data_IF_187944983848
#
_entry.id   IF_187944983848
#
_cell.length_a   1.000
_cell.length_b   1.000
_cell.length_c   1.000
_cell.angle_alpha   90.00
_cell.angle_beta   90.00
_cell.angle_gamma   90.00
#
_symmetry.space_group_name_H-M   'P 1'
#
loop_
_entity.id
_entity.type
_entity.pdbx_description
1 polymer ?
#
# COMPACT_ATOMS: atom_id res chain seq x y z
N UNK A 1 -26.66 -34.38 10.19
CA UNK A 1 -25.53 -33.93 9.07
C UNK A 1 -26.34 -33.34 8.48
N UNK A 2 -27.01 -31.58 8.46
CA UNK A 2 -27.65 -31.06 8.07
C UNK A 2 -26.53 -29.99 7.01
N UNK A 3 -26.63 -29.58 5.89
CA UNK A 3 -25.67 -28.69 5.27
C UNK A 3 -26.25 -27.33 5.58
N UNK A 4 -25.44 -26.43 6.26
CA UNK A 4 -25.89 -24.74 6.21
C UNK A 4 -25.65 -24.46 5.02
N UNK A 5 -26.74 -23.42 4.66
CA UNK A 5 -26.98 -22.77 2.81
C UNK A 5 -25.94 -21.63 3.10
N UNK A 6 -25.93 -21.18 1.82
CA UNK A 6 -24.56 -20.11 1.42
C UNK A 6 -25.45 -19.04 1.46
N UNK A 7 -24.20 -18.35 2.25
CA UNK A 7 -24.48 -16.59 2.57
C UNK A 7 -24.46 -15.98 1.32
N UNK A 8 -25.97 -15.47 1.15
CA UNK A 8 -26.61 -14.33 0.14
C UNK A 8 -25.12 -13.48 0.05
N UNK A 9 -24.65 -12.83 -0.53
CA UNK A 9 -24.12 -11.27 -0.83
C UNK A 9 -24.95 -10.37 -1.07
N UNK A 10 -25.90 -10.02 -0.15
CA UNK A 10 -26.78 -8.38 -0.45
C UNK A 10 -25.59 -7.48 -0.08
N UNK A 11 -25.41 -6.96 -1.13
CA UNK A 11 -24.89 -5.05 -0.65
C UNK A 11 -26.11 -4.40 -1.27
N UNK A 12 -26.82 -3.80 -0.92
CA UNK A 12 -27.50 -2.49 -1.18
C UNK A 12 -27.30 -1.38 -1.48
N UNK A 13 -27.36 -0.89 -2.62
CA UNK A 13 -26.60 0.50 -2.99
C UNK A 13 -26.59 1.42 -1.75
N UNK A 14 -26.98 1.46 -1.17
CA UNK A 14 -27.25 2.00 0.39
C UNK A 14 -25.88 2.02 1.30
N UNK A 15 -25.32 1.75 0.93
CA UNK A 15 -24.25 0.88 2.30
C UNK A 15 -22.59 1.57 1.39
N UNK A 16 -22.30 1.62 0.50
CA UNK A 16 -21.25 2.23 0.11
C UNK A 16 -21.17 3.47 -0.03
N UNK A 17 -22.19 4.30 0.10
CA UNK A 17 -22.08 5.55 0.29
C UNK A 17 -21.82 6.07 1.52
N UNK A 18 -22.63 5.60 2.12
CA UNK A 18 -22.25 5.56 3.92
C UNK A 18 -20.69 5.31 4.13
N UNK A 19 -19.91 4.63 3.40
CA UNK A 19 -18.53 3.95 3.87
C UNK A 19 -17.87 5.22 3.18
N UNK A 20 -17.77 5.74 2.29
CA UNK A 20 -16.96 6.93 1.56
C UNK A 20 -16.91 7.80 2.47
N UNK A 21 -18.29 8.19 2.80
CA UNK A 21 -18.36 9.36 3.90
C UNK A 21 -17.45 9.24 5.11
N UNK A 22 -17.15 7.57 5.69
CA UNK A 22 -15.90 8.05 6.86
C UNK A 22 -14.90 8.00 6.41
N UNK A 23 -14.68 8.49 5.32
CA UNK A 23 -12.70 9.00 5.26
C UNK A 23 -12.59 9.97 5.52
N UNK A 24 -11.89 10.50 6.47
CA UNK A 24 -11.08 11.60 6.76
C UNK A 24 -10.23 12.08 6.40
N UNK A 25 -10.00 13.07 5.34
CA UNK A 25 -8.64 13.16 4.78
C UNK A 25 -7.56 14.15 5.48
N UNK A 26 -8.02 14.41 6.77
CA UNK A 26 -7.27 15.12 7.94
C UNK A 26 -6.40 14.10 8.25
N UNK A 27 -6.20 13.15 8.18
CA UNK A 27 -5.52 12.20 8.94
C UNK A 27 -4.14 11.94 8.06
N UNK A 28 -2.60 11.85 8.96
CA UNK A 28 -1.82 11.90 7.82
C UNK A 28 -1.16 11.03 6.89
N UNK A 29 -1.83 10.09 7.53
CA UNK A 29 -1.39 8.84 6.47
C UNK A 29 -1.93 8.80 5.49
N UNK A 30 -2.97 9.89 4.62
CA UNK A 30 -4.23 9.87 3.57
C UNK A 30 -3.37 11.05 2.93
N UNK A 31 -2.50 12.10 3.83
CA UNK A 31 -2.21 12.99 3.20
C UNK A 31 -1.86 13.10 1.45
N UNK A 32 -0.81 11.81 1.14
CA UNK A 32 -0.16 11.93 -0.22
C UNK A 32 -1.63 11.76 -1.14
N UNK A 33 -2.86 11.41 -0.55
CA UNK A 33 -4.01 11.20 -1.59
C UNK A 33 -4.95 12.09 -1.29
N UNK A 34 -4.80 13.01 -0.38
CA UNK A 34 -6.44 14.07 -0.01
C UNK A 34 -6.77 14.78 -1.19
N UNK A 35 -5.90 15.21 -1.98
CA UNK A 35 -6.08 15.85 -3.37
C UNK A 35 -7.18 15.27 -4.18
N UNK A 36 -7.36 14.18 -4.77
CA UNK A 36 -7.62 13.29 -5.91
C UNK A 36 -8.54 12.68 -5.15
N UNK A 37 -8.33 12.14 -3.74
CA UNK A 37 -9.57 11.75 -2.94
C UNK A 37 -10.51 12.23 -2.48
N UNK A 38 -10.22 13.91 -2.55
CA UNK A 38 -11.18 14.30 -1.91
C UNK A 38 -12.59 14.58 -3.30
N UNK A 39 -12.20 14.65 -4.11
CA UNK A 39 -13.05 14.80 -5.78
C UNK A 39 -13.43 13.33 -6.06
N UNK A 40 -12.82 12.32 -6.33
CA UNK A 40 -13.02 10.93 -6.14
C UNK A 40 -14.39 10.66 -4.81
N UNK A 41 -14.05 10.73 -3.40
CA UNK A 41 -14.65 10.69 -2.78
C UNK A 41 -15.95 11.40 -3.11
N UNK A 42 -16.37 12.19 -3.09
CA UNK A 42 -17.62 13.43 -3.76
C UNK A 42 -18.05 12.51 -4.73
N UNK A 43 -17.71 12.50 -5.55
CA UNK A 43 -18.19 11.32 -6.91
C UNK A 43 -18.29 9.70 -6.46
N UNK A 44 -17.85 9.25 -5.86
CA UNK A 44 -18.06 7.70 -5.57
C UNK A 44 -19.74 8.03 -4.25
N UNK A 45 -19.87 8.99 -3.64
CA UNK A 45 -20.98 9.27 -2.63
C UNK A 45 -22.11 9.56 -3.95
N UNK A 46 -22.12 10.05 -5.10
CA UNK A 46 -23.02 10.29 -5.93
C UNK A 46 -23.29 9.25 -7.08
N UNK A 47 -22.61 7.93 -6.74
CA UNK A 47 -22.71 6.38 -7.22
C UNK A 47 -21.57 5.61 -8.13
N UNK A 48 -21.63 5.09 -8.52
CA UNK A 48 -20.94 3.95 -9.53
C UNK A 48 -20.49 5.11 -10.56
N UNK A 49 -21.11 5.10 -11.39
CA UNK A 49 -21.00 5.70 -12.85
C UNK A 49 -19.84 7.02 -12.29
N UNK A 50 -20.57 8.41 -11.76
CA UNK A 50 -20.33 9.11 -11.39
C UNK A 50 -18.34 8.93 -10.91
N UNK A 51 -18.57 8.19 -9.77
CA UNK A 51 -16.66 7.37 -9.48
C UNK A 51 -16.10 7.19 -10.51
N UNK A 52 -16.33 6.33 -11.85
CA UNK A 52 -15.57 5.77 -12.49
C UNK A 52 -15.69 6.89 -13.37
N UNK A 53 -16.62 8.16 -13.94
CA UNK A 53 -16.40 9.24 -14.82
C UNK A 53 -14.93 10.18 -14.38
N UNK A 54 -15.47 10.56 -13.11
CA UNK A 54 -14.12 11.37 -12.12
C UNK A 54 -12.97 10.53 -12.23
N UNK A 55 -12.96 9.11 -11.97
CA UNK A 55 -11.50 8.50 -12.20
C UNK A 55 -10.89 8.71 -13.61
N UNK A 56 -11.78 8.50 -15.03
CA UNK A 56 -11.40 8.54 -16.13
C UNK A 56 -11.39 9.94 -16.63
N UNK A 57 -11.76 10.53 -16.21
CA UNK A 57 -11.52 12.25 -16.03
C UNK A 57 -10.17 12.79 -15.25
N UNK A 58 -9.79 12.46 -14.52
CA UNK A 58 -8.64 12.35 -13.83
C UNK A 58 -7.53 11.77 -14.96
N UNK A 59 -7.65 10.78 -15.44
CA UNK A 59 -6.49 10.29 -16.54
C UNK A 59 -6.17 10.72 -17.62
N UNK A 60 -7.20 11.73 -17.93
CA UNK A 60 -7.08 12.65 -19.37
C UNK A 60 -6.50 13.94 -19.20
N UNK A 61 -6.13 14.10 -18.04
CA UNK A 61 -4.90 15.47 -17.53
C UNK A 61 -3.85 14.63 -17.26
N UNK A 62 -3.43 14.68 -18.58
CA UNK A 62 -1.61 13.98 -18.66
C UNK A 62 -0.45 15.04 -17.90
N UNK A 63 -0.10 14.98 -16.62
CA UNK A 63 1.24 15.77 -16.60
C UNK A 63 2.41 15.51 -17.59
N UNK A 64 3.39 15.93 -17.09
CA UNK A 64 4.67 15.84 -17.98
C UNK A 64 4.99 14.35 -18.25
N UNK A 65 4.61 13.47 -17.21
CA UNK A 65 5.08 12.14 -17.24
C UNK A 65 4.38 11.35 -18.63
N UNK A 66 3.46 12.21 -19.14
CA UNK A 66 2.71 11.59 -20.23
C UNK A 66 1.34 10.72 -19.85
N UNK A 67 0.75 10.07 -20.89
CA UNK A 67 -0.34 8.86 -20.15
C UNK A 67 -0.15 7.83 -19.21
N UNK A 68 -0.84 7.46 -18.37
CA UNK A 68 -0.67 6.58 -17.76
C UNK A 68 -1.28 4.81 -18.39
N UNK A 69 -0.02 4.31 -18.13
CA UNK A 69 0.02 2.88 -18.47
C UNK A 69 0.04 1.52 -17.84
N UNK A 70 -0.70 0.36 -17.91
CA UNK A 70 -0.47 -0.80 -17.29
C UNK A 70 0.41 -1.65 -17.42
N UNK A 71 0.72 -2.96 -17.01
CA UNK A 71 1.96 -3.67 -17.06
C UNK A 71 2.77 -3.81 -18.33
N UNK A 72 1.66 -3.80 -19.67
CA UNK A 72 1.72 -4.64 -20.80
C UNK A 72 1.89 -2.65 -21.57
N UNK A 73 1.71 -1.90 -20.77
CA UNK A 73 1.88 -0.46 -22.12
C UNK A 73 0.77 -0.04 -21.90
N UNK A 74 -0.67 -1.03 -22.18
CA UNK A 74 -2.04 -0.21 -22.59
C UNK A 74 -2.77 0.95 -21.69
N UNK A 75 -2.82 1.31 -22.03
CA UNK A 75 -3.50 3.17 -21.87
C UNK A 75 -4.56 2.36 -20.48
N UNK A 76 -4.26 2.82 -19.24
CA UNK A 76 -5.03 3.01 -18.18
C UNK A 76 -6.59 3.55 -18.03
N UNK A 77 -7.80 2.71 -17.87
CA UNK A 77 -8.87 3.08 -17.74
C UNK A 77 -9.22 2.16 -16.33
N UNK A 78 -10.09 3.03 -15.75
CA UNK A 78 -11.22 2.15 -14.80
C UNK A 78 -12.33 1.79 -15.75
N UNK A 79 -12.46 0.91 -15.15
CA UNK A 79 -14.13 0.21 -15.77
C UNK A 79 -14.84 -0.78 -14.64
N UNK A 80 -16.10 -1.04 -14.60
CA UNK A 80 -16.86 -1.39 -13.81
C UNK A 80 -16.36 -2.69 -13.99
N UNK A 81 -16.90 -3.75 -12.55
CA UNK A 81 -16.76 -5.06 -12.20
C UNK A 81 -17.29 -5.57 -13.47
N UNK A 82 -18.71 -5.43 -13.93
CA UNK A 82 -19.22 -6.43 -15.14
C UNK A 82 -17.98 -6.63 -16.48
N UNK A 83 -17.21 -5.67 -16.81
CA UNK A 83 -15.74 -5.58 -17.70
C UNK A 83 -15.59 -6.91 -17.52
N UNK A 84 -14.78 -7.26 -16.50
CA UNK A 84 -13.82 -8.76 -16.55
C UNK A 84 -14.65 -10.15 -16.86
N UNK A 85 -14.22 -10.49 -17.46
CA UNK A 85 -14.87 -11.70 -18.24
C UNK A 85 -15.07 -13.06 -16.88
N UNK A 86 -15.68 -13.52 -17.05
CA UNK A 86 -15.97 -14.76 -16.01
C UNK A 86 -14.75 -15.95 -16.11
N UNK A 87 -13.89 -16.35 -15.44
CA UNK A 87 -13.01 -17.01 -15.78
C UNK A 87 -11.70 -16.55 -16.00
N UNK A 88 -11.43 -14.76 -16.07
CA UNK A 88 -10.30 -14.32 -16.56
C UNK A 88 -9.69 -13.47 -14.90
N UNK A 89 -8.04 -13.96 -14.81
CA UNK A 89 -8.13 -13.44 -14.07
C UNK A 89 -7.74 -11.75 -14.14
N UNK A 90 -7.99 -10.70 -13.23
CA UNK A 90 -8.31 -9.44 -12.36
C UNK A 90 -6.49 -9.14 -13.45
N UNK A 91 -5.95 -9.69 -12.51
CA UNK A 91 -3.76 -9.03 -13.57
C UNK A 91 -4.22 -9.25 -14.80
N UNK A 92 -4.35 -10.52 -15.73
CA UNK A 92 -4.29 -10.30 -16.88
C UNK A 92 -5.25 -9.53 -17.47
N UNK A 93 -6.30 -9.00 -16.96
CA UNK A 93 -7.34 -8.59 -17.83
C UNK A 93 -6.79 -7.29 -18.03
N UNK A 94 -6.09 -6.95 -17.09
CA UNK A 94 -5.41 -5.18 -16.72
C UNK A 94 -4.18 -4.75 -17.75
N UNK A 95 -3.55 -6.23 -17.82
CA UNK A 95 -2.09 -6.07 -18.45
C UNK A 95 -2.47 -6.35 -19.90
N UNK A 96 -3.84 -6.72 -20.53
CA UNK A 96 -4.25 -7.13 -21.83
C UNK A 96 -4.93 -6.08 -22.54
N UNK A 97 -5.60 -5.43 -21.67
CA UNK A 97 -6.33 -4.30 -21.86
C UNK A 97 -6.21 -2.83 -21.12
N UNK A 98 -5.59 -2.53 -20.28
CA UNK A 98 -5.63 -1.42 -19.65
C UNK A 98 -6.89 -1.28 -18.47
N UNK A 99 -7.40 -1.88 -18.64
CA UNK A 99 -8.67 -1.60 -18.35
C UNK A 99 -8.67 -2.28 -16.43
N UNK A 100 -8.75 -1.51 -15.53
CA UNK A 100 -9.20 -2.01 -13.92
C UNK A 100 -10.13 -1.93 -13.94
N UNK A 101 -11.18 -3.37 -13.66
CA UNK A 101 -12.30 -3.44 -12.55
C UNK A 101 -12.51 -2.56 -11.68
N UNK A 102 -13.48 -2.48 -11.27
CA UNK A 102 -14.09 -1.42 -10.21
C UNK A 102 -14.98 -1.61 -9.73
N UNK A 103 -14.81 -1.99 -8.62
CA UNK A 103 -16.08 -2.43 -7.39
C UNK A 103 -16.36 -0.90 -6.86
N UNK A 104 -17.76 -0.92 -6.74
CA UNK A 104 -18.18 0.52 -5.95
C UNK A 104 -17.47 0.12 -4.13
N UNK A 105 -16.87 0.23 -3.99
CA UNK A 105 -16.47 0.04 -2.72
C UNK A 105 -15.11 0.41 -2.16
N UNK A 106 -14.79 0.71 -0.61
CA UNK A 106 -13.23 1.39 -0.35
C UNK A 106 -11.76 0.78 -0.84
N UNK A 107 -11.91 -0.21 -0.65
CA UNK A 107 -10.93 -1.28 -1.18
C UNK A 107 -10.51 -0.83 -2.88
N UNK A 108 -11.61 -0.94 -4.08
CA UNK A 108 -11.27 -0.84 -5.37
C UNK A 108 -10.93 0.94 -5.60
N UNK A 109 -12.01 1.92 -4.31
CA UNK A 109 -11.62 3.43 -4.36
C UNK A 109 -9.85 3.51 -4.21
N UNK A 110 -9.46 2.98 -3.04
CA UNK A 110 -8.24 2.94 -2.77
C UNK A 110 -7.13 2.55 -3.72
N UNK A 111 -7.69 1.30 -4.45
CA UNK A 111 -6.80 1.01 -5.37
C UNK A 111 -6.65 2.08 -6.30
N UNK A 112 -7.36 2.54 -7.03
CA UNK A 112 -7.53 4.01 -7.95
C UNK A 112 -7.13 4.65 -8.00
N UNK A 113 -6.28 5.49 -5.94
CA UNK A 113 -5.98 6.63 -5.24
C UNK A 113 -4.03 6.11 -5.49
N UNK A 114 -3.84 4.67 -5.32
CA UNK A 114 -2.41 4.47 -5.74
C UNK A 114 -2.38 4.53 -6.95
N UNK A 115 -3.12 3.60 -7.63
CA UNK A 115 -2.53 4.01 -9.63
C UNK A 115 -2.33 5.80 -9.55
N UNK A 116 -2.88 6.55 -9.03
CA UNK A 116 -2.68 8.03 -9.25
C UNK A 116 -1.65 8.72 -8.73
N UNK A 117 -1.55 7.77 -7.57
CA UNK A 117 0.42 8.16 -6.52
C UNK A 117 1.86 7.63 -7.18
N UNK A 118 1.14 6.14 -7.37
CA UNK A 118 2.43 5.03 -7.80
C UNK A 118 2.08 4.77 -8.85
N UNK A 119 1.90 5.21 -10.33
CA UNK A 119 1.91 4.52 -11.80
C UNK A 119 3.01 3.63 -11.94
N UNK A 120 4.05 3.70 -11.80
CA UNK A 120 5.09 2.90 -12.06
C UNK A 120 4.89 1.68 -11.36
N UNK A 121 4.80 1.71 -9.99
CA UNK A 121 4.66 0.81 -8.89
C UNK A 121 3.68 -0.48 -9.36
N UNK A 122 2.24 0.38 -9.51
CA UNK A 122 1.11 -0.08 -10.19
C UNK A 122 1.70 -1.07 -11.47
N UNK A 123 1.76 -0.38 -12.41
CA UNK A 123 1.88 -0.92 -13.82
C UNK A 123 3.74 -2.27 -13.88
N UNK A 124 4.21 -2.21 -12.72
CA UNK A 124 5.31 -2.65 -12.71
C UNK A 124 4.89 -4.28 -11.91
N UNK A 125 3.81 -4.33 -10.86
CA UNK A 125 2.89 -5.27 -10.22
C UNK A 125 2.35 -6.14 -10.85
N UNK A 126 1.82 -4.97 -11.75
CA UNK A 126 1.13 -5.69 -12.71
C UNK A 126 1.10 -6.31 -14.22
N UNK A 127 2.65 -5.99 -14.25
CA UNK A 127 3.72 -6.83 -15.34
C UNK A 127 3.85 -7.89 -14.81
N UNK A 128 4.49 -8.46 -13.47
CA UNK A 128 5.04 -9.43 -12.46
C UNK A 128 3.71 -10.15 -12.31
N UNK A 129 2.43 -9.99 -11.89
CA UNK A 129 1.69 -10.62 -11.74
C UNK A 129 1.06 -11.25 -13.24
N UNK A 130 1.18 -10.66 -13.89
CA UNK A 130 0.31 -11.11 -15.28
C UNK A 130 1.17 -12.52 -15.68
N UNK A 131 3.16 -11.87 -15.88
CA UNK A 131 3.47 -12.70 -16.26
C UNK A 131 4.07 -14.27 -15.76
N UNK A 132 3.50 -13.78 -14.46
CA UNK A 132 3.32 -14.97 -13.51
C UNK A 132 2.34 -16.28 -13.53
N UNK A 133 1.34 -15.51 -13.84
CA UNK A 133 0.14 -16.37 -14.29
C UNK A 133 0.09 -17.12 -15.34
N UNK A 134 0.69 -16.40 -16.57
CA UNK A 134 1.15 -16.81 -18.20
C UNK A 134 1.87 -18.19 -17.99
N UNK A 135 2.90 -18.26 -17.16
CA UNK A 135 4.15 -18.99 -16.79
C UNK A 135 3.48 -19.97 -16.33
N UNK A 136 2.44 -20.00 -15.25
CA UNK A 136 1.71 -21.00 -14.67
C UNK A 136 0.49 -21.79 -15.52
N UNK A 137 0.21 -21.30 -16.53
CA UNK A 137 -0.80 -21.89 -17.90
C UNK A 137 -1.90 -21.18 -17.21
N UNK A 138 -2.15 -19.97 -16.03
CA UNK A 138 -3.40 -19.64 -15.59
C UNK A 138 -3.37 -19.58 -14.43
N UNK A 139 -4.42 -19.33 -13.30
CA UNK A 139 -4.56 -19.05 -12.34
C UNK A 139 -5.02 -20.45 -11.88
N UNK A 140 -3.76 -21.14 -11.08
CA UNK A 140 -4.15 -22.42 -10.39
C UNK A 140 -4.52 -22.04 -9.43
N UNK A 141 -4.63 -23.01 -8.17
CA UNK A 141 -5.30 -23.39 -6.77
C UNK A 141 -4.39 -22.49 -5.70
N UNK A 142 -3.00 -22.86 -6.01
CA UNK A 142 -1.93 -22.37 -5.02
C UNK A 142 -1.65 -21.12 -5.60
N UNK A 143 -1.27 -19.66 -5.06
CA UNK A 143 -0.28 -18.78 -5.70
C UNK A 143 0.90 -19.33 -5.33
N UNK A 144 2.32 -18.94 -6.52
CA UNK A 144 3.47 -19.18 -6.02
C UNK A 144 3.95 -17.90 -5.41
N UNK A 145 5.01 -18.30 -4.69
CA UNK A 145 5.84 -17.10 -3.50
C UNK A 145 5.96 -16.16 -3.88
N UNK A 146 6.24 -15.87 -5.38
CA UNK A 146 6.73 -14.37 -6.09
C UNK A 146 5.15 -13.95 -6.25
N UNK A 147 4.29 -14.68 -6.57
CA UNK A 147 2.77 -13.83 -6.57
C UNK A 147 2.09 -13.91 -4.93
N UNK A 148 2.41 -14.55 -4.65
CA UNK A 148 2.07 -13.97 -2.93
C UNK A 148 3.10 -12.77 -2.61
N UNK A 149 4.19 -12.66 -2.70
CA UNK A 149 4.88 -11.00 -2.24
C UNK A 149 4.47 -9.78 -2.95
N UNK A 150 4.01 -10.18 -4.62
CA UNK A 150 3.52 -9.11 -5.19
C UNK A 150 2.25 -8.52 -4.52
N UNK A 151 1.00 -9.92 -4.38
CA UNK A 151 0.43 -9.54 -3.99
C UNK A 151 0.04 -9.22 -2.38
N UNK A 152 1.16 -9.24 -1.47
CA UNK A 152 1.15 -8.32 -0.57
C UNK A 152 1.64 -7.27 -0.35
N UNK A 153 2.64 -6.76 -1.27
CA UNK A 153 2.80 -5.30 -1.79
C UNK A 153 1.79 -4.45 -1.75
N UNK A 154 0.77 -5.27 -3.12
CA UNK A 154 -0.10 -4.60 -3.13
C UNK A 154 -1.08 -4.02 -2.58
N UNK A 155 -1.34 -5.00 -1.40
CA UNK A 155 -2.64 -5.25 -0.56
C UNK A 155 -2.17 -4.22 0.69
N UNK A 156 -1.17 -4.16 1.05
CA UNK A 156 -0.14 -4.33 2.53
C UNK A 156 0.53 -3.67 2.73
N UNK A 157 1.22 -3.10 1.61
CA UNK A 157 2.70 -2.23 1.56
C UNK A 157 2.73 -0.95 2.62
N UNK A 158 3.77 -0.90 2.99
CA UNK A 158 4.50 0.60 3.70
C UNK A 158 5.86 0.51 2.79
N UNK A 159 6.39 1.85 2.45
CA UNK A 159 7.26 2.42 1.89
C UNK A 159 8.08 2.83 3.30
N UNK A 160 9.22 2.43 3.39
CA UNK A 160 10.04 2.91 4.99
C UNK A 160 11.19 3.78 3.85
N UNK A 161 10.90 4.97 3.56
CA UNK A 161 12.05 5.91 2.88
C UNK A 161 13.00 6.58 4.14
N UNK A 162 14.34 6.08 3.65
CA UNK A 162 15.49 7.04 5.01
C UNK A 162 16.71 7.03 4.30
N UNK A 163 17.29 8.18 4.50
CA UNK A 163 18.59 8.63 4.33
C UNK A 163 19.64 8.44 5.45
N UNK A 164 18.91 7.24 6.45
CA UNK A 164 19.90 7.04 7.74
C UNK A 164 19.41 5.25 7.44
N UNK A 165 20.79 4.48 7.45
CA UNK A 165 20.98 3.38 7.65
C UNK A 165 20.66 2.25 8.94
N UNK A 166 21.18 3.13 9.89
CA UNK A 166 20.39 2.27 10.97
C UNK A 166 18.91 2.71 11.79
N UNK A 167 18.01 3.13 10.79
CA UNK A 167 16.84 3.72 10.98
C UNK A 167 16.21 2.18 10.27
N UNK A 168 17.08 1.93 8.86
CA UNK A 168 16.38 0.90 8.80
C UNK A 168 17.10 -0.51 9.18
N UNK A 169 17.98 -0.41 10.13
CA UNK A 169 18.97 -1.59 10.77
C UNK A 169 17.55 -1.53 11.99
N UNK A 170 17.31 -0.79 12.85
CA UNK A 170 15.95 -0.67 13.75
C UNK A 170 14.57 -1.08 13.41
N UNK A 171 14.10 -0.58 12.28
CA UNK A 171 13.24 -1.37 11.47
C UNK A 171 13.02 -3.09 10.88
N UNK A 172 14.27 -3.23 10.70
CA UNK A 172 14.84 -4.60 10.56
C UNK A 172 14.71 -5.45 11.67
N UNK A 173 15.77 -5.52 13.02
CA UNK A 173 15.54 -5.41 14.07
C UNK A 173 14.29 -5.41 15.05
N UNK A 174 13.20 -4.77 14.45
CA UNK A 174 12.04 -4.58 15.61
C UNK A 174 12.38 -3.87 16.87
N UNK A 175 13.50 -2.85 16.76
CA UNK A 175 14.37 -2.05 17.78
C UNK A 175 13.21 -0.82 17.90
N UNK A 176 12.09 -1.58 17.56
CA UNK A 176 10.94 0.22 18.17
C UNK A 176 11.41 0.99 19.23
N UNK A 177 11.92 0.83 20.40
CA UNK A 177 12.39 2.21 21.16
C UNK A 177 13.27 3.29 20.61
N UNK A 178 14.44 2.68 19.49
CA UNK A 178 15.07 3.11 18.90
C UNK A 178 14.67 4.01 17.86
N UNK A 179 13.56 3.32 17.09
CA UNK A 179 13.15 3.69 15.65
C UNK A 179 11.56 4.76 16.06
N UNK A 180 10.82 4.56 16.53
CA UNK A 180 9.41 5.11 17.18
C UNK A 180 9.17 6.27 18.06
N UNK A 181 10.73 6.24 19.27
CA UNK A 181 10.71 7.05 20.42
C UNK A 181 11.86 7.71 20.27
N UNK A 182 12.85 7.09 20.23
CA UNK A 182 14.62 7.83 20.56
C UNK A 182 14.93 8.78 19.08
N UNK A 183 14.41 8.39 18.05
CA UNK A 183 14.66 8.76 16.74
C UNK A 183 13.40 9.66 16.24
N UNK A 184 12.56 10.30 17.17
CA UNK A 184 11.51 10.64 16.97
C UNK A 184 11.27 12.12 16.37
N UNK A 185 12.26 12.52 16.20
CA UNK A 185 12.90 13.78 15.97
C UNK A 185 13.40 13.87 13.99
N UNK A 186 13.67 12.53 13.74
CA UNK A 186 14.05 12.10 12.33
C UNK A 186 13.16 11.54 11.43
N UNK A 187 11.70 11.26 11.81
CA UNK A 187 10.63 11.10 11.33
C UNK A 187 9.89 12.94 10.42
N UNK A 188 10.24 12.81 9.25
CA UNK A 188 9.79 13.69 8.52
C UNK A 188 11.41 14.50 7.88
N UNK A 189 12.81 14.19 8.12
CA UNK A 189 13.84 15.02 7.81
C UNK A 189 15.08 14.10 7.94
N UNK A 190 14.52 13.07 8.29
CA UNK A 190 15.42 11.41 7.62
C UNK A 190 14.57 10.05 7.68
N UNK A 191 13.79 9.66 7.84
CA UNK A 191 13.17 8.68 7.55
C UNK A 191 11.29 8.99 7.74
N UNK A 192 10.53 8.68 6.51
CA UNK A 192 9.18 8.63 6.57
C UNK A 192 8.32 7.48 6.60
N UNK A 193 7.14 7.21 6.73
CA UNK A 193 6.74 6.12 6.37
C UNK A 193 5.39 6.63 4.88
N UNK A 194 5.24 5.51 3.67
CA UNK A 194 4.18 6.49 2.34
C UNK A 194 3.65 4.85 2.44
N UNK A 195 2.68 5.02 2.48
CA UNK A 195 1.55 3.78 2.43
C UNK A 195 1.14 3.22 0.74
N UNK A 196 1.59 2.37 0.53
CA UNK A 196 1.17 1.85 -1.20
C UNK A 196 -0.10 0.79 -0.62
N UNK A 197 0.02 0.13 0.09
CA UNK A 197 -1.36 -1.12 0.09
C UNK A 197 -2.37 0.06 0.22
N UNK A 198 -3.30 -0.87 -0.80
CA UNK A 198 -4.97 -0.27 -1.06
C UNK A 198 -5.59 -0.98 0.50
N UNK A 199 -5.62 -2.29 0.45
CA UNK A 199 -6.36 -2.88 1.80
C UNK A 199 -5.87 -2.18 3.01
N UNK A 200 -4.83 -1.64 2.99
CA UNK A 200 -4.36 -1.25 4.07
C UNK A 200 -4.60 0.08 4.39
N UNK A 201 -4.38 0.94 3.27
CA UNK A 201 -5.56 1.92 3.41
C UNK A 201 -6.42 2.16 3.95
N UNK A 202 -7.68 0.91 3.05
CA UNK A 202 -8.78 0.91 3.75
C UNK A 202 -9.29 0.65 4.97
N UNK A 203 -8.13 -0.14 5.58
CA UNK A 203 -8.39 -0.79 6.99
C UNK A 203 -8.11 0.25 7.97
N UNK A 204 -7.47 1.38 7.56
CA UNK A 204 -6.84 2.74 8.27
C UNK A 204 -8.16 3.75 7.93
N UNK A 205 -9.12 3.81 7.59
CA UNK A 205 -10.29 4.57 7.65
C UNK A 205 -11.34 4.07 8.86
N UNK A 206 -10.93 2.94 9.71
CA UNK A 206 -11.17 2.50 11.02
C UNK A 206 -9.68 2.28 11.64
N UNK A 207 -8.96 3.11 11.61
CA UNK A 207 -7.78 2.63 12.42
C UNK A 207 -7.56 1.98 13.69
N UNK A 208 -6.77 0.95 14.27
CA UNK A 208 -6.84 0.16 15.19
C UNK A 208 -5.24 -0.53 15.54
N UNK A 209 -5.17 -0.18 16.76
CA UNK A 209 -3.48 0.07 17.40
C UNK A 209 -2.15 -0.80 16.55
N UNK A 210 -2.82 -1.98 16.55
CA UNK A 210 -2.08 -3.30 15.86
C UNK A 210 -2.01 -3.56 14.65
N UNK A 211 -2.72 -2.35 13.57
CA UNK A 211 -2.49 -2.45 12.27
C UNK A 211 -1.17 -2.58 12.06
N UNK A 212 -0.63 -3.73 11.04
CA UNK A 212 0.48 -3.53 10.65
C UNK A 212 0.82 -3.52 9.21
N UNK A 213 1.86 -2.96 8.47
CA UNK A 213 2.07 -3.14 7.01
C UNK A 213 2.95 -4.30 6.89
N UNK A 214 3.66 -4.77 5.82
CA UNK A 214 4.97 -5.19 5.01
C UNK A 214 5.52 -4.16 4.31
N UNK A 215 6.29 -3.95 5.32
CA UNK A 215 7.65 -3.14 4.76
C UNK A 215 8.13 -2.72 4.14
N UNK A 216 8.82 -2.11 2.83
CA UNK A 216 9.75 -2.31 2.03
C UNK A 216 10.57 -0.84 2.39
N UNK A 217 12.02 -1.14 2.46
CA UNK A 217 13.14 -0.30 2.92
C UNK A 217 13.18 0.30 1.65
N UNK A 218 13.59 1.67 1.45
CA UNK A 218 13.81 2.39 0.11
C UNK A 218 15.19 3.39 0.92
N UNK A 219 16.39 3.19 0.70
CA UNK A 219 17.31 3.90 1.16
C UNK A 219 17.78 4.92 0.15
N UNK A 220 17.36 6.52 0.53
CA UNK A 220 17.70 7.71 -0.36
C UNK A 220 18.74 8.40 0.29
N UNK A 221 19.06 9.51 -0.40
CA UNK A 221 20.30 10.72 -0.10
C UNK A 221 19.39 11.48 0.66
N UNK A 222 20.39 12.54 1.23
CA UNK A 222 19.60 13.18 2.80
C UNK A 222 18.70 14.25 1.81
N UNK A 223 19.31 15.03 0.60
CA UNK A 223 18.42 15.64 -0.10
C UNK A 223 17.11 15.46 -0.82
N UNK A 224 16.61 14.15 -0.39
CA UNK A 224 15.27 13.71 -1.15
C UNK A 224 14.26 14.16 0.36
N UNK A 225 14.55 14.39 1.46
CA UNK A 225 14.16 15.11 2.53
C UNK A 225 13.89 16.98 2.41
N UNK A 226 14.64 17.63 1.27
CA UNK A 226 14.59 18.79 0.70
C UNK A 226 13.57 18.96 0.04
N UNK A 227 13.07 17.89 -0.52
CA UNK A 227 12.07 17.92 -2.02
C UNK A 227 10.51 18.05 -1.44
N UNK A 228 10.04 18.69 -3.01
CA UNK A 228 8.34 18.87 -2.48
C UNK A 228 7.98 17.46 -2.13
N UNK A 229 6.70 17.14 -1.61
CA UNK A 229 6.48 16.08 -1.68
C UNK A 229 6.15 15.14 -3.13
N UNK A 230 5.54 15.98 -3.96
CA UNK A 230 5.27 15.32 -5.24
C UNK A 230 6.49 15.07 -6.24
N UNK A 231 7.40 15.64 -5.93
CA UNK A 231 8.93 14.90 -6.43
C UNK A 231 9.54 13.78 -5.29
N UNK A 232 9.46 13.54 -3.70
CA UNK A 232 9.39 12.50 -3.16
C UNK A 232 8.59 11.34 -3.72
N UNK A 233 7.26 11.52 -3.99
CA UNK A 233 6.35 10.07 -4.12
C UNK A 233 7.45 9.88 -6.08
N UNK A 234 7.27 10.92 -6.85
CA UNK A 234 8.07 10.65 -8.06
C UNK A 234 9.02 9.96 -8.13
N UNK A 235 10.11 10.22 -7.12
CA UNK A 235 11.04 9.23 -6.97
C UNK A 235 11.17 7.93 -6.47
N UNK A 236 10.48 7.91 -5.36
CA UNK A 236 10.21 6.70 -4.97
C UNK A 236 8.96 5.52 -5.62
N UNK A 237 8.06 6.24 -6.59
CA UNK A 237 7.41 5.53 -7.49
C UNK A 237 8.51 4.87 -8.91
N UNK A 238 9.61 5.59 -9.19
CA UNK A 238 10.44 5.51 -9.90
C UNK A 238 11.00 4.44 -9.62
N UNK A 239 11.73 4.39 -8.60
CA UNK A 239 12.77 3.19 -8.02
C UNK A 239 12.26 1.98 -7.26
N UNK A 240 11.19 2.12 -6.81
CA UNK A 240 10.59 1.34 -6.81
C UNK A 240 9.66 0.07 -7.39
N UNK A 241 9.57 0.82 -8.72
CA UNK A 241 9.14 0.16 -9.81
C UNK A 241 10.16 -0.56 -10.42
N UNK A 242 11.72 0.05 -10.57
CA UNK A 242 12.97 -0.28 -11.07
C UNK A 242 12.99 -1.61 -10.62
N UNK A 243 13.29 -1.63 -9.63
CA UNK A 243 13.61 -2.76 -8.15
C UNK A 243 12.73 -3.85 -8.26
N UNK A 244 11.13 -3.87 -8.19
CA UNK A 244 9.89 -4.45 -7.92
C UNK A 244 10.09 -5.68 -9.94
N UNK A 245 10.40 -4.64 -10.77
CA UNK A 245 10.60 -5.09 -12.00
C UNK A 245 11.85 -6.36 -12.08
N UNK A 246 12.81 -5.87 -11.74
CA UNK A 246 13.83 -6.64 -11.54
C UNK A 246 14.62 -7.89 -10.43
N UNK A 247 14.11 -7.57 -9.47
CA UNK A 247 14.63 -8.31 -8.07
C UNK A 247 13.42 -9.63 -7.97
N UNK A 248 14.17 -10.38 -8.03
CA UNK A 248 13.32 -11.34 -6.94
C UNK A 248 13.00 -11.28 -5.88
N UNK A 249 11.78 -11.75 -5.58
CA UNK A 249 11.18 -11.16 -4.34
C UNK A 249 9.91 -12.60 -4.04
N UNK A 250 10.64 -12.01 -2.68
CA UNK A 250 9.30 -12.94 -1.54
C UNK A 250 8.60 -12.33 -0.37
N UNK A 251 7.92 -13.36 0.23
CA UNK A 251 7.35 -11.88 1.62
C UNK A 251 8.33 -11.85 2.52
N UNK A 252 9.47 -12.69 2.63
CA UNK A 252 10.67 -12.28 3.69
C UNK A 252 11.01 -11.14 3.45
N UNK A 253 10.99 -10.46 2.25
CA UNK A 253 11.66 -9.25 2.01
C UNK A 253 11.16 -8.18 2.41
N UNK A 254 9.65 -8.30 3.52
CA UNK A 254 9.21 -7.20 3.99
C UNK A 254 9.34 -7.53 5.52
N UNK A 255 9.60 -6.07 5.68
CA UNK A 255 9.65 -6.27 7.30
C UNK A 255 8.42 -5.49 8.58
N UNK A 256 7.75 -5.83 9.10
CA UNK A 256 6.22 -5.89 9.78
C UNK A 256 6.42 -4.46 10.15
N UNK A 257 5.94 -3.74 9.80
CA UNK A 257 5.54 -2.15 10.39
C UNK A 257 4.55 -1.74 11.43
N UNK A 258 4.44 -1.84 12.84
CA UNK A 258 2.88 -1.30 12.75
C UNK A 258 2.63 0.43 12.76
N UNK A 259 1.71 0.26 12.02
CA UNK A 259 1.67 2.24 11.52
C UNK A 259 1.43 2.93 12.45
N UNK A 260 0.53 2.67 13.19
CA UNK A 260 0.07 4.08 14.04
C UNK A 260 0.77 3.98 15.20
N UNK A 261 2.38 3.30 15.13
CA UNK A 261 3.37 3.85 15.88
C UNK A 261 4.42 5.08 15.05
N UNK A 262 3.95 5.01 13.93
CA UNK A 262 4.38 6.49 13.23
C UNK A 262 4.84 7.77 14.03
N UNK A 263 5.38 8.23 14.24
CA UNK A 263 5.09 9.82 15.20
C UNK A 263 4.27 10.63 14.39
N UNK A 264 3.84 11.26 15.05
CA UNK A 264 2.59 12.09 14.86
C UNK A 264 1.20 11.30 13.66
N UNK A 265 1.28 10.24 13.52
CA UNK A 265 0.25 9.28 13.16
C UNK A 265 -1.28 9.42 13.64
N UNK A 266 -1.47 9.13 15.10
CA UNK A 266 -2.31 9.13 16.02
C UNK A 266 -2.08 9.88 17.34
N UNK A 267 -2.77 10.80 18.26
CA UNK A 267 -2.43 11.49 19.45
C UNK A 267 -1.87 10.45 20.18
N UNK A 268 -2.87 9.22 20.44
CA UNK A 268 -2.19 8.33 21.74
C UNK A 268 -0.46 8.27 21.83
N UNK A 269 -0.12 7.73 20.51
CA UNK A 269 1.33 7.46 20.21
C UNK A 269 2.66 9.18 20.59
N UNK A 270 1.92 9.90 21.21
CA UNK A 270 2.62 10.87 21.73
C UNK A 270 3.16 10.46 23.03
N UNK A 271 2.31 9.60 23.75
CA UNK A 271 2.72 9.15 25.11
C UNK A 271 3.37 7.86 24.83
N UNK A 272 4.43 7.87 25.54
CA UNK A 272 5.67 6.71 25.60
C UNK A 272 5.24 5.42 25.91
N UNK A 273 3.92 5.43 26.94
CA UNK A 273 3.63 4.18 27.09
C UNK A 273 2.22 3.90 26.19
N UNK A 274 2.30 4.19 25.15
CA UNK A 274 1.83 3.88 23.54
C UNK A 274 2.85 1.99 23.11
N UNK A 275 4.09 2.60 23.42
CA UNK A 275 4.81 1.66 22.75
C UNK A 275 5.63 0.57 23.63
N UNK A 276 4.90 0.63 25.01
CA UNK A 276 5.28 -0.43 26.02
C UNK A 276 4.40 -1.67 25.82
N UNK A 277 3.27 -2.47 24.61
CA UNK A 277 1.79 -2.66 24.56
C UNK A 277 3.04 -3.71 23.44
N UNK A 278 3.87 -5.14 23.88
CA UNK A 278 4.36 -6.46 23.47
C UNK A 278 3.76 -6.81 22.54
N UNK A 279 2.33 -6.75 22.68
CA UNK A 279 1.13 -7.29 21.59
C UNK A 279 1.68 -6.57 20.43
N UNK A 280 1.95 -5.46 20.28
CA UNK A 280 2.16 -4.46 19.24
C UNK A 280 3.20 -4.60 18.75
N UNK A 281 4.09 -3.93 19.41
CA UNK A 281 6.03 -3.54 19.72
C UNK A 281 6.45 -4.88 20.36
N UNK A 282 6.35 -6.05 19.23
CA UNK A 282 7.55 -7.38 19.63
C UNK A 282 8.72 -6.79 19.80
N UNK A 283 9.53 -7.18 20.05
CA UNK A 283 10.83 -7.13 20.23
C UNK A 283 11.27 -8.13 19.26
N UNK A 284 12.48 -7.93 18.30
CA UNK A 284 12.89 -8.65 17.29
C UNK A 284 13.24 -9.83 18.20
N UNK A 285 13.97 -10.99 17.49
CA UNK A 285 14.84 -11.79 17.98
C UNK A 285 15.64 -11.40 18.07
N UNK A 286 16.29 -11.11 19.25
CA UNK A 286 17.79 -10.52 19.79
C UNK A 286 18.44 -12.12 19.31
N UNK A 287 19.09 -11.88 18.15
CA UNK A 287 20.37 -12.48 18.37
C UNK A 287 21.38 -12.15 19.56
N UNK A 288 21.08 -13.46 20.28
CA UNK A 288 21.25 -13.41 22.16
C UNK A 288 22.83 -13.09 21.68
N UNK A 289 23.35 -12.20 22.16
CA UNK A 289 24.96 -11.25 22.39
C UNK A 289 25.02 -12.29 23.14
N UNK A 290 26.32 -13.28 22.88
CA UNK A 290 27.02 -14.53 23.53
C UNK A 290 27.30 -13.42 25.34
N UNK A 291 26.68 -12.56 26.01
CA UNK A 291 27.32 -12.92 27.41
C UNK A 291 28.40 -13.61 27.68
N UNK A 292 29.40 -14.29 27.15
CA UNK A 292 30.57 -14.20 27.73
C UNK A 292 31.40 -13.50 28.96
N UNK A 293 30.26 -13.60 30.07
CA UNK A 293 31.30 -12.97 31.15
C UNK A 293 32.07 -14.16 31.54
N UNK A 294 33.34 -13.86 31.28
CA UNK A 294 34.57 -14.33 31.97
C UNK A 294 34.65 -13.98 33.40
N UNK A 295 34.34 -14.47 34.63
CA UNK A 295 34.72 -14.32 35.54
C UNK A 295 36.31 -14.02 35.78
N UNK A 296 37.10 -13.32 36.43
CA UNK A 296 38.22 -13.21 37.25
C UNK A 296 37.60 -13.31 38.46
#
# INVERSE_FOLDING_TARGET
MTPAPPRESGHTAGSGAADFARIDWSVPWLAPYAGPGRVAQAAARAGEAALLDALNGALGDTGPDGPRVTGRGRLLRFVPQAALPPGVAYETHIAETGGVPTRHNLHDFFNALVWFAYPRIKAALNARQAAAIDAAGGVGPVRGTLRDALTLFDENAALFVTADRALADALRGFDWPRLLVASRDAWGTRCEARLVGHALLEQLVAPYKSCTAHTWIVEVSADYFCWPDAQRIAHVDVRVAAELAARALTSRDFAPFPVLGVPGWCDANAEAAFYDDPAVFRSGRRSRHADSGAQC
#
